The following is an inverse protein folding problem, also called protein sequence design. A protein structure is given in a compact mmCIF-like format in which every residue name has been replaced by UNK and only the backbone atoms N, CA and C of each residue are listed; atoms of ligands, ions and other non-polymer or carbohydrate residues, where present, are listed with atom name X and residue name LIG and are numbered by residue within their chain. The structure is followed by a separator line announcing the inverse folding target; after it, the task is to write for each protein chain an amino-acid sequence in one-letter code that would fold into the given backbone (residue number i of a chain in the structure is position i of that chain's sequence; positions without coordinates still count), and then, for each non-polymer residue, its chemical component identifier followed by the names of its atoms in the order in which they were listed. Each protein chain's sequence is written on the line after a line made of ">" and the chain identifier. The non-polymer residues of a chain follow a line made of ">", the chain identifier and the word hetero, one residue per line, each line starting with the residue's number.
data_IF_452916975425
#
_entry.id   IF_452916975425
#
_cell.length_a   1.000
_cell.length_b   1.000
_cell.length_c   1.000
_cell.angle_alpha   90.00
_cell.angle_beta   90.00
_cell.angle_gamma   90.00
#
_symmetry.space_group_name_H-M   'P 1'
#
loop_
_entity.id
_entity.type
_entity.pdbx_description
1 polymer ?
#
# COMPACT_ATOMS: atom_id res chain seq x y z
N UNK A 1 35.20 11.35 6.27
CA UNK A 1 33.54 11.21 5.41
C UNK A 1 34.79 11.27 4.07
N UNK A 2 34.56 9.47 3.54
CA UNK A 2 34.87 9.83 1.88
C UNK A 2 34.06 9.32 1.67
N UNK A 3 33.75 10.43 0.50
CA UNK A 3 32.98 10.54 -0.53
C UNK A 3 33.16 9.81 -1.69
N UNK A 4 32.85 8.34 -1.48
CA UNK A 4 32.89 7.32 -3.24
C UNK A 4 32.76 8.02 -4.47
N UNK A 5 33.72 8.79 -4.97
CA UNK A 5 33.53 9.28 -6.10
C UNK A 5 33.09 8.24 -6.76
N UNK A 6 31.71 8.07 -7.36
CA UNK A 6 31.56 7.41 -8.72
C UNK A 6 32.54 7.29 -9.78
N UNK A 7 33.04 6.17 -10.01
CA UNK A 7 33.81 5.79 -11.08
C UNK A 7 32.78 6.08 -12.49
N UNK A 8 33.34 6.46 -13.52
CA UNK A 8 33.28 6.88 -15.01
C UNK A 8 32.46 5.35 -15.15
N UNK A 9 33.30 4.21 -14.90
CA UNK A 9 32.32 3.13 -15.02
C UNK A 9 31.22 2.54 -14.59
N UNK A 10 30.69 3.14 -13.33
CA UNK A 10 29.26 3.13 -12.56
C UNK A 10 28.32 4.35 -13.37
N UNK A 11 28.48 5.36 -14.28
CA UNK A 11 27.59 6.22 -14.65
C UNK A 11 27.76 5.75 -15.83
N UNK A 12 28.27 4.93 -16.67
CA UNK A 12 28.20 4.04 -17.94
C UNK A 12 26.97 3.02 -17.84
N UNK A 13 27.29 2.19 -16.60
CA UNK A 13 26.06 1.20 -16.38
C UNK A 13 24.76 1.73 -15.92
N UNK A 14 25.21 3.10 -15.66
CA UNK A 14 23.18 3.47 -15.10
C UNK A 14 22.93 4.18 -16.25
N UNK A 15 23.76 4.83 -17.29
CA UNK A 15 23.29 5.19 -18.72
C UNK A 15 22.89 4.42 -19.30
N UNK A 16 23.25 3.06 -19.72
CA UNK A 16 22.43 1.83 -20.20
C UNK A 16 21.59 1.71 -19.84
N UNK A 17 21.11 1.73 -18.08
CA UNK A 17 20.35 0.66 -17.51
C UNK A 17 19.36 1.89 -18.13
N UNK A 18 19.24 3.53 -17.90
CA UNK A 18 18.13 4.00 -18.17
C UNK A 18 17.87 4.42 -19.66
N UNK A 19 18.94 4.05 -20.82
CA UNK A 19 18.93 3.64 -22.06
C UNK A 19 17.33 2.71 -22.37
N UNK A 20 18.20 1.68 -22.17
CA UNK A 20 17.67 0.36 -22.19
C UNK A 20 16.18 0.13 -22.05
N UNK A 21 15.74 1.00 -19.95
CA UNK A 21 14.02 1.67 -19.51
C UNK A 21 13.84 2.09 -20.59
N UNK A 22 14.30 3.32 -21.33
CA UNK A 22 13.44 4.09 -22.33
C UNK A 22 13.03 3.64 -23.69
N UNK A 23 14.35 2.73 -24.17
CA UNK A 23 13.85 1.06 -25.02
C UNK A 23 12.83 0.65 -25.18
N UNK A 24 12.64 0.36 -23.71
CA UNK A 24 11.47 -0.72 -23.45
C UNK A 24 10.34 -0.23 -23.51
N UNK A 25 10.40 0.92 -22.49
CA UNK A 25 9.07 1.77 -22.36
C UNK A 25 8.57 2.12 -23.96
N UNK A 26 9.35 2.84 -24.99
CA UNK A 26 9.17 2.73 -26.17
C UNK A 26 8.27 1.73 -27.42
N UNK A 27 9.31 0.86 -26.88
CA UNK A 27 8.44 -0.88 -27.40
C UNK A 27 7.68 -0.90 -27.02
N UNK A 28 6.95 -0.80 -25.73
CA UNK A 28 5.70 -0.91 -25.23
C UNK A 28 4.80 0.11 -25.56
N UNK A 29 5.27 1.38 -25.55
CA UNK A 29 4.13 2.36 -26.01
C UNK A 29 4.05 2.09 -27.62
N UNK A 30 4.57 1.54 -28.36
CA UNK A 30 4.78 1.68 -29.77
C UNK A 30 3.54 -0.10 -30.62
N UNK A 31 3.97 -0.93 -29.73
CA UNK A 31 2.95 -1.77 -29.79
C UNK A 31 1.18 -1.28 -29.29
N UNK A 32 1.25 -0.08 -28.59
CA UNK A 32 -0.46 -0.03 -28.33
C UNK A 32 -0.95 0.80 -29.22
N UNK A 33 -0.82 0.57 -30.75
CA UNK A 33 -1.65 0.73 -31.96
C UNK A 33 -2.63 -0.20 -31.84
N UNK A 34 -2.74 -1.18 -30.72
CA UNK A 34 -3.94 -1.96 -30.90
C UNK A 34 -5.00 -0.81 -31.50
N UNK A 35 -5.64 -1.76 -32.13
CA UNK A 35 -7.28 -1.99 -32.60
C UNK A 35 -8.13 -1.39 -31.62
N UNK A 36 -8.47 -0.39 -31.17
CA UNK A 36 -9.35 0.37 -29.88
C UNK A 36 -10.38 -1.07 -30.32
N UNK A 37 -10.32 -2.39 -29.68
CA UNK A 37 -11.66 -2.81 -29.54
C UNK A 37 -12.93 -2.02 -28.63
N UNK A 38 -14.07 -1.88 -29.51
CA UNK A 38 -14.96 -1.02 -28.63
C UNK A 38 -15.66 -1.64 -28.27
N UNK A 39 -15.94 -1.71 -26.69
CA UNK A 39 -17.10 -3.00 -26.02
C UNK A 39 -18.14 -2.74 -26.99
N UNK A 40 -19.10 -4.01 -26.72
CA UNK A 40 -20.56 -3.73 -27.52
C UNK A 40 -21.37 -3.40 -26.39
N UNK A 41 -22.29 -2.99 -27.37
CA UNK A 41 -24.02 -2.55 -26.38
C UNK A 41 -23.31 -0.90 -25.19
N UNK A 42 -22.15 -1.00 -25.35
CA UNK A 42 -21.93 0.35 -24.40
C UNK A 42 -22.03 1.59 -24.91
N UNK A 43 -22.46 2.64 -24.24
CA UNK A 43 -22.76 3.99 -24.70
C UNK A 43 -21.81 4.84 -25.11
N UNK A 44 -20.65 4.46 -25.52
CA UNK A 44 -19.42 5.29 -25.62
C UNK A 44 -19.18 4.64 -27.43
N UNK A 45 -19.35 3.47 -27.45
CA UNK A 45 -18.80 2.55 -28.24
C UNK A 45 -18.93 3.26 -29.71
N UNK A 46 -18.46 3.59 -30.41
CA UNK A 46 -18.55 3.71 -31.94
C UNK A 46 -18.89 2.83 -32.56
N UNK A 47 -18.44 1.44 -32.26
CA UNK A 47 -18.58 0.32 -33.06
C UNK A 47 -19.97 0.28 -33.47
N UNK A 48 -20.06 -0.84 -34.85
CA UNK A 48 -21.29 -1.03 -35.45
C UNK A 48 -22.23 -1.88 -34.17
N UNK A 49 -21.96 -2.52 -33.40
CA UNK A 49 -22.19 -3.17 -31.65
C UNK A 49 -22.66 -2.29 -30.88
N UNK A 50 -21.61 -1.28 -30.84
CA UNK A 50 -21.83 -0.22 -29.80
C UNK A 50 -23.48 0.57 -29.58
N UNK A 51 -24.02 1.44 -28.82
CA UNK A 51 -25.31 1.91 -29.02
C UNK A 51 -24.93 3.45 -28.81
N UNK A 52 -23.65 3.79 -29.29
CA UNK A 52 -23.37 5.57 -29.45
C UNK A 52 -24.62 6.66 -29.56
N UNK A 53 -24.96 6.33 -30.83
CA UNK A 53 -25.78 6.77 -31.89
C UNK A 53 -27.19 7.15 -30.88
N UNK A 54 -27.44 5.79 -30.06
CA UNK A 54 -29.10 5.90 -29.38
C UNK A 54 -28.93 6.81 -28.14
N UNK A 55 -27.85 6.78 -27.61
CA UNK A 55 -27.15 7.28 -26.47
C UNK A 55 -27.26 9.11 -26.80
N UNK A 56 -26.44 9.18 -28.20
CA UNK A 56 -26.77 10.82 -28.75
C UNK A 56 -27.41 11.42 -28.84
N UNK A 57 -28.24 10.45 -29.79
CA UNK A 57 -29.37 11.04 -29.83
C UNK A 57 -30.55 11.47 -28.85
N UNK A 58 -30.43 10.64 -27.84
CA UNK A 58 -31.47 10.90 -26.35
C UNK A 58 -30.62 12.47 -25.86
N UNK A 59 -29.41 12.85 -25.55
CA UNK A 59 -28.47 13.98 -25.31
C UNK A 59 -28.96 15.32 -26.25
N UNK A 60 -29.65 14.97 -26.90
CA UNK A 60 -29.72 16.00 -28.34
C UNK A 60 -31.85 16.39 -27.93
N UNK A 61 -31.90 15.53 -27.82
CA UNK A 61 -33.37 15.72 -26.96
C UNK A 61 -32.93 16.90 -25.12
N UNK A 62 -34.36 17.67 -24.84
CA UNK A 62 -34.21 18.34 -23.81
C UNK A 62 -33.93 17.46 -22.21
N UNK A 63 -33.22 16.35 -22.54
CA UNK A 63 -33.56 15.50 -21.12
C UNK A 63 -31.96 14.80 -20.88
N UNK A 64 -32.25 14.80 -19.43
CA UNK A 64 -30.76 14.84 -19.14
C UNK A 64 -30.65 13.01 -18.80
N UNK A 65 -29.66 12.71 -19.55
CA UNK A 65 -28.71 11.97 -19.96
C UNK A 65 -27.72 11.29 -19.64
N UNK A 66 -27.55 10.66 -18.48
CA UNK A 66 -26.58 10.06 -17.52
C UNK A 66 -25.76 8.82 -17.93
N UNK A 67 -24.70 8.36 -17.42
CA UNK A 67 -23.76 6.79 -17.70
C UNK A 67 -24.08 6.54 -15.77
N UNK A 68 -24.49 5.48 -15.49
CA UNK A 68 -24.58 4.92 -14.25
C UNK A 68 -23.20 3.94 -14.39
N UNK A 69 -22.58 4.42 -13.49
CA UNK A 69 -21.19 3.46 -13.26
C UNK A 69 -21.17 2.49 -12.13
N UNK A 70 -21.93 3.10 -11.20
CA UNK A 70 -21.76 2.37 -9.62
C UNK A 70 -22.57 1.20 -9.79
N UNK A 71 -22.16 0.63 -8.32
CA UNK A 71 -23.25 -0.04 -7.78
C UNK A 71 -24.58 0.18 -7.56
N UNK A 72 -26.20 -0.47 -8.31
CA UNK A 72 -27.03 -0.22 -8.30
C UNK A 72 -27.83 -0.25 -6.98
N UNK A 73 -26.90 -0.36 -5.83
CA UNK A 73 -27.69 0.27 -4.46
C UNK A 73 -27.32 1.65 -3.93
N UNK A 74 -26.65 2.59 -5.07
CA UNK A 74 -26.47 3.63 -5.03
C UNK A 74 -27.18 4.52 -6.34
N UNK A 75 -27.83 3.65 -6.94
CA UNK A 75 -29.37 4.12 -7.70
C UNK A 75 -30.19 5.44 -7.33
N UNK A 76 -30.39 6.45 -7.15
CA UNK A 76 -31.54 7.23 -6.65
C UNK A 76 -32.55 6.96 -6.21
N UNK A 77 -33.00 7.21 -5.13
CA UNK A 77 -33.98 6.54 -4.61
C UNK A 77 -35.27 7.74 -4.38
N UNK A 78 -35.24 8.27 -5.41
CA UNK A 78 -36.36 9.43 -5.66
C UNK A 78 -37.54 9.04 -6.03
N UNK A 79 -38.70 9.64 -6.24
CA UNK A 79 -40.09 9.42 -7.03
C UNK A 79 -39.83 10.04 -7.78
N UNK A 80 -38.62 10.31 -8.97
CA UNK A 80 -38.52 10.87 -10.02
C UNK A 80 -38.67 10.59 -11.49
N UNK A 81 -39.30 9.92 -11.72
CA UNK A 81 -39.75 8.94 -12.78
C UNK A 81 -38.69 9.10 -14.01
N UNK A 82 -37.27 8.19 -13.57
CA UNK A 82 -36.30 8.05 -13.96
C UNK A 82 -36.02 7.07 -14.97
N UNK A 83 -35.44 6.65 -16.28
CA UNK A 83 -35.44 5.51 -16.83
C UNK A 83 -34.04 5.14 -16.93
N UNK A 84 -34.03 3.72 -16.48
CA UNK A 84 -32.58 3.32 -16.85
C UNK A 84 -32.51 2.09 -17.74
N UNK A 85 -31.73 2.50 -18.83
CA UNK A 85 -31.15 1.53 -19.98
C UNK A 85 -30.48 0.98 -19.60
N UNK A 86 -31.33 -0.98 -19.54
CA UNK A 86 -29.72 -1.82 -19.20
C UNK A 86 -29.59 -2.76 -20.51
N UNK A 87 -28.87 -2.44 -21.32
CA UNK A 87 -28.70 -3.06 -22.94
C UNK A 87 -27.64 -3.85 -22.82
N UNK A 88 -28.20 -5.52 -22.98
CA UNK A 88 -27.35 -6.76 -22.81
C UNK A 88 -26.18 -6.94 -22.10
N UNK A 89 -26.55 -7.21 -20.77
CA UNK A 89 -25.76 -6.88 -19.49
C UNK A 89 -24.61 -7.79 -19.77
N UNK A 90 -22.93 -8.18 -19.68
CA UNK A 90 -22.36 -9.27 -19.62
C UNK A 90 -22.10 -10.12 -18.60
N UNK A 91 -22.93 -9.78 -17.63
CA UNK A 91 -23.01 -10.83 -16.77
C UNK A 91 -24.57 -10.88 -15.70
N UNK A 92 -24.75 -11.86 -14.93
CA UNK A 92 -26.34 -11.57 -14.58
C UNK A 92 -25.91 -11.08 -13.11
N UNK A 93 -26.29 -9.89 -12.80
CA UNK A 93 -26.50 -9.47 -11.00
C UNK A 93 -26.71 -10.50 -10.06
N UNK A 94 -25.92 -10.35 -9.08
CA UNK A 94 -26.19 -10.85 -7.71
C UNK A 94 -27.82 -10.62 -7.57
N UNK A 95 -28.15 -11.43 -6.75
CA UNK A 95 -29.12 -11.80 -6.00
C UNK A 95 -29.92 -10.45 -5.25
N UNK A 96 -28.70 -10.12 -4.74
CA UNK A 96 -28.82 -8.62 -3.70
C UNK A 96 -29.06 -7.22 -4.68
N UNK A 97 -27.99 -7.38 -5.80
CA UNK A 97 -28.18 -6.02 -6.74
C UNK A 97 -29.54 -6.48 -7.61
N UNK A 98 -29.88 -7.32 -7.82
CA UNK A 98 -31.01 -7.77 -8.26
C UNK A 98 -32.07 -7.24 -7.60
N UNK A 99 -32.57 -7.12 -5.91
CA UNK A 99 -32.79 -6.57 -5.50
C UNK A 99 -33.35 -5.06 -5.44
N UNK A 100 -31.54 -4.67 -5.45
CA UNK A 100 -31.66 -2.96 -5.62
C UNK A 100 -32.20 -2.41 -6.77
N UNK A 101 -31.95 -3.57 -7.99
CA UNK A 101 -32.57 -2.90 -9.09
C UNK A 101 -34.22 -3.18 -9.25
N UNK A 102 -34.55 -3.59 -8.58
CA UNK A 102 -35.81 -3.98 -8.21
C UNK A 102 -36.93 -2.88 -7.05
N UNK A 103 -36.17 -2.43 -5.81
CA UNK A 103 -36.31 -1.42 -5.21
C UNK A 103 -36.40 -0.07 -5.67
N UNK A 104 -35.45 0.12 -6.76
CA UNK A 104 -35.06 1.13 -8.07
C UNK A 104 -36.50 1.56 -8.55
N UNK A 105 -37.50 0.43 -9.53
CA UNK A 105 -38.56 -0.01 -9.72
C UNK A 105 -39.56 0.51 -8.69
N UNK A 106 -39.78 -0.06 -7.82
CA UNK A 106 -40.80 -0.12 -7.15
C UNK A 106 -40.57 1.15 -6.36
N UNK A 107 -39.72 2.32 -6.48
CA UNK A 107 -39.81 3.65 -6.19
C UNK A 107 -40.48 4.71 -6.96
N UNK A 108 -40.91 3.66 -8.46
CA UNK A 108 -41.65 4.61 -9.04
C UNK A 108 -40.81 4.78 -10.37
N UNK A 109 -39.73 4.04 -10.92
CA UNK A 109 -38.66 4.51 -11.82
C UNK A 109 -38.82 2.72 -12.68
N UNK A 110 -38.36 3.19 -13.92
CA UNK A 110 -38.45 2.43 -14.88
C UNK A 110 -37.08 1.57 -15.33
N UNK A 111 -36.72 0.61 -15.37
CA UNK A 111 -35.78 -0.45 -16.19
C UNK A 111 -36.49 -0.46 -17.75
N UNK A 112 -35.80 -0.48 -18.71
CA UNK A 112 -35.90 -1.01 -19.78
C UNK A 112 -34.60 -2.36 -20.37
N UNK A 113 -35.08 -3.08 -20.14
CA UNK A 113 -33.87 -4.28 -20.59
C UNK A 113 -34.00 -4.84 -21.73
N UNK A 114 -33.30 -4.58 -22.35
CA UNK A 114 -32.51 -5.28 -23.77
C UNK A 114 -31.61 -6.51 -23.42
N UNK A 115 -32.12 -7.58 -23.82
CA UNK A 115 -31.21 -8.53 -23.68
C UNK A 115 -31.65 -10.36 -24.83
N UNK A 116 -30.91 -10.01 -25.56
CA UNK A 116 -30.83 -11.57 -26.43
C UNK A 116 -31.71 -12.74 -25.12
N UNK A 117 -31.12 -12.95 -24.36
CA UNK A 117 -31.93 -14.22 -23.52
C UNK A 117 -31.93 -13.86 -22.30
N UNK A 118 -33.38 -13.03 -21.17
CA UNK A 118 -32.81 -12.74 -19.65
C UNK A 118 -33.04 -13.74 -19.16
N UNK A 119 -33.43 -14.98 -19.13
CA UNK A 119 -33.25 -15.82 -18.30
C UNK A 119 -32.09 -15.85 -17.21
N UNK A 120 -32.93 -16.06 -15.80
CA UNK A 120 -32.24 -15.60 -14.90
C UNK A 120 -32.15 -14.44 -14.14
N UNK A 121 -33.22 -13.04 -15.08
CA UNK A 121 -32.99 -11.85 -14.52
C UNK A 121 -34.33 -11.63 -13.94
N UNK A 122 -34.59 -10.89 -12.85
CA UNK A 122 -36.18 -10.69 -12.94
C UNK A 122 -37.19 -11.49 -12.87
N UNK A 123 -36.93 -12.62 -12.58
CA UNK A 123 -37.69 -14.20 -12.35
C UNK A 123 -38.37 -14.11 -14.02
N UNK A 124 -37.21 -13.78 -14.87
CA UNK A 124 -38.28 -13.89 -16.29
C UNK A 124 -37.79 -14.79 -16.76
N UNK A 125 -39.23 -16.13 -17.90
CA UNK A 125 -38.67 -17.07 -17.94
C UNK A 125 -39.26 -17.28 -19.74
N UNK A 126 -37.92 -17.73 -20.55
CA UNK A 126 -37.79 -17.76 -21.91
C UNK A 126 -38.16 -19.42 -22.21
N UNK A 127 -38.80 -19.26 -23.00
CA UNK A 127 -39.02 -20.78 -24.17
C UNK A 127 -37.77 -20.73 -25.48
N UNK A 128 -37.14 -21.34 -25.74
CA UNK A 128 -36.17 -22.09 -27.16
C UNK A 128 -37.94 -21.92 -28.38
N UNK A 129 -37.28 -20.79 -29.48
CA UNK A 129 -38.21 -21.71 -30.99
C UNK A 129 -37.12 -21.58 -32.20
N UNK A 130 -37.65 -22.32 -33.03
CA UNK A 130 -36.75 -22.28 -34.33
C UNK A 130 -37.21 -21.34 -35.19
N UNK A 131 -37.38 -20.25 -35.37
CA UNK A 131 -37.08 -19.31 -36.29
C UNK A 131 -36.86 -19.30 -37.05
N UNK A 132 -35.71 -20.67 -37.92
CA UNK A 132 -35.19 -20.56 -38.97
C UNK A 132 -34.30 -19.83 -39.01
N UNK A 133 -34.63 -19.03 -40.90
CA UNK A 133 -33.06 -18.22 -41.18
C UNK A 133 -33.96 -16.67 -41.64
N UNK A 134 -35.27 -16.72 -41.17
CA UNK A 134 -35.60 -15.64 -41.68
C UNK A 134 -35.76 -14.32 -40.69
N UNK A 135 -34.61 -13.22 -40.62
CA UNK A 135 -34.47 -12.17 -39.85
C UNK A 135 -35.13 -11.06 -39.16
N UNK A 136 -35.89 -10.90 -40.93
CA UNK A 136 -36.75 -9.63 -40.69
C UNK A 136 -38.44 -10.36 -40.83
N UNK A 137 -39.29 -10.07 -39.51
CA UNK A 137 -40.23 -10.52 -39.03
C UNK A 137 -41.33 -9.40 -39.02
N UNK A 138 -42.63 -9.75 -39.35
CA UNK A 138 -43.40 -9.20 -39.11
C UNK A 138 -43.99 -9.10 -37.26
N UNK A 139 -44.03 -8.13 -36.64
CA UNK A 139 -44.15 -7.65 -35.10
C UNK A 139 -44.88 -6.87 -35.29
N UNK A 140 -45.63 -7.78 -34.14
CA UNK A 140 -47.38 -7.32 -34.03
C UNK A 140 -47.23 -6.47 -32.40
N UNK A 141 -47.85 -5.10 -32.76
CA UNK A 141 -48.23 -4.93 -31.20
C UNK A 141 -49.04 -5.23 -30.80
N UNK A 142 -49.07 -4.82 -28.90
CA UNK A 142 -50.43 -5.00 -28.26
C UNK A 142 -52.12 -4.69 -28.79
N UNK A 143 -51.32 -3.71 -29.10
CA UNK A 143 -52.55 -2.41 -29.99
C UNK A 143 -52.82 -3.17 -31.79
N UNK A 144 -52.35 -4.20 -32.10
CA UNK A 144 -52.99 -4.91 -33.54
C UNK A 144 -52.07 -4.06 -34.25
N UNK A 145 -51.24 -3.04 -34.49
CA UNK A 145 -50.29 -2.82 -35.05
C UNK A 145 -49.06 -3.50 -35.44
N UNK A 146 -48.90 -3.37 -36.86
CA UNK A 146 -48.05 -4.09 -37.84
C UNK A 146 -46.52 -3.74 -37.67
N UNK A 147 -45.59 -4.15 -37.38
CA UNK A 147 -44.19 -3.31 -38.11
C UNK A 147 -43.21 -4.34 -38.95
N UNK A 148 -42.16 -3.92 -39.58
CA UNK A 148 -41.34 -5.23 -39.55
C UNK A 148 -39.79 -4.80 -39.28
N UNK A 149 -39.00 -5.78 -38.82
CA UNK A 149 -37.84 -5.95 -37.65
C UNK A 149 -37.18 -7.09 -37.73
N UNK A 150 -36.12 -7.02 -37.56
CA UNK A 150 -35.23 -7.95 -37.53
C UNK A 150 -35.38 -8.84 -36.03
N UNK A 151 -34.76 -9.94 -35.49
CA UNK A 151 -35.52 -10.84 -34.74
C UNK A 151 -34.12 -11.61 -34.65
N UNK A 152 -33.17 -11.15 -33.74
CA UNK A 152 -31.95 -12.36 -34.15
C UNK A 152 -32.07 -13.41 -32.98
N UNK A 153 -32.83 -13.22 -31.77
CA UNK A 153 -32.71 -14.24 -30.53
C UNK A 153 -33.45 -15.43 -31.04
N UNK A 154 -32.73 -16.78 -30.88
CA UNK A 154 -33.78 -17.87 -30.88
C UNK A 154 -34.72 -18.00 -29.66
N UNK A 155 -34.63 -16.91 -28.71
CA UNK A 155 -35.48 -17.55 -27.28
C UNK A 155 -37.38 -16.31 -27.66
N UNK A 156 -38.12 -16.53 -27.01
CA UNK A 156 -39.25 -16.14 -26.47
C UNK A 156 -39.98 -16.17 -25.07
N UNK A 157 -40.52 -14.84 -25.01
CA UNK A 157 -40.76 -14.59 -23.85
C UNK A 157 -41.78 -15.34 -23.21
N UNK A 158 -41.98 -15.79 -22.09
CA UNK A 158 -42.75 -16.71 -21.47
C UNK A 158 -43.35 -15.40 -20.66
N UNK A 159 -44.77 -14.89 -20.68
CA UNK A 159 -45.20 -13.60 -20.00
C UNK A 159 -46.24 -14.76 -18.97
N UNK A 160 -46.00 -13.86 -17.83
CA UNK A 160 -47.12 -13.89 -16.33
C UNK A 160 -48.24 -13.57 -16.80
N UNK A 161 -49.13 -13.97 -16.27
CA UNK A 161 -51.17 -13.22 -16.24
C UNK A 161 -50.99 -12.10 -16.11
N UNK A 162 -49.85 -11.71 -15.21
CA UNK A 162 -49.84 -9.54 -14.59
C UNK A 162 -48.88 -8.96 -15.84
N UNK A 163 -48.52 -9.83 -16.93
CA UNK A 163 -47.39 -9.36 -17.50
C UNK A 163 -48.24 -8.36 -18.68
N UNK A 164 -47.74 -7.06 -19.18
CA UNK A 164 -48.66 -6.73 -20.33
C UNK A 164 -47.76 -6.80 -21.68
N UNK A 165 -48.33 -7.67 -22.90
CA UNK A 165 -47.08 -8.04 -23.91
C UNK A 165 -47.40 -7.20 -24.75
N UNK A 166 -45.86 -6.57 -25.45
CA UNK A 166 -45.77 -5.23 -26.19
C UNK A 166 -45.72 -5.14 -27.43
N UNK A 167 -45.14 -6.43 -27.61
CA UNK A 167 -44.69 -7.07 -29.44
C UNK A 167 -44.89 -8.73 -28.77
N UNK A 168 -45.28 -8.94 -29.58
CA UNK A 168 -44.48 -10.46 -30.77
C UNK A 168 -44.48 -10.77 -32.19
N UNK A 169 -44.21 -11.80 -32.36
CA UNK A 169 -43.76 -12.36 -34.08
C UNK A 169 -45.01 -13.81 -33.68
N UNK A 170 -44.44 -14.12 -34.99
CA UNK A 170 -45.28 -15.73 -35.19
C UNK A 170 -44.80 -16.86 -34.16
N UNK A 171 -43.68 -16.69 -33.59
CA UNK A 171 -42.75 -17.66 -32.78
C UNK A 171 -43.32 -17.24 -30.89
N UNK A 172 -43.72 -16.19 -30.47
CA UNK A 172 -44.25 -15.75 -29.63
C UNK A 172 -43.42 -14.01 -29.45
N UNK A 173 -43.72 -14.11 -27.90
CA UNK A 173 -43.40 -12.98 -27.16
C UNK A 173 -42.01 -12.29 -27.14
N UNK A 174 -42.23 -11.33 -27.62
CA UNK A 174 -40.56 -10.59 -28.13
C UNK A 174 -40.55 -9.22 -26.87
N UNK A 175 -41.39 -8.94 -26.67
CA UNK A 175 -41.45 -7.72 -25.62
C UNK A 175 -42.21 -7.39 -24.85
N UNK A 176 -42.20 -7.15 -23.66
CA UNK A 176 -43.39 -7.10 -22.45
C UNK A 176 -43.20 -6.08 -21.38
N UNK A 177 -44.00 -5.90 -20.68
CA UNK A 177 -44.03 -4.82 -19.91
C UNK A 177 -44.83 -5.53 -18.24
N UNK A 178 -43.55 -5.55 -16.89
CA UNK A 178 -43.74 -5.68 -16.00
C UNK A 178 -43.86 -4.58 -15.18
N UNK A 179 -45.07 -4.93 -13.87
CA UNK A 179 -44.80 -3.62 -13.15
C UNK A 179 -44.40 -4.11 -11.79
N UNK A 180 -43.59 -3.47 -11.20
CA UNK A 180 -43.04 -3.44 -9.63
C UNK A 180 -43.26 -2.03 -8.83
N UNK A 181 -44.31 -2.03 -8.23
CA UNK A 181 -44.67 -1.28 -7.01
C UNK A 181 -45.43 -0.01 -8.24
N UNK A 182 -44.70 1.14 -8.36
CA UNK A 182 -45.17 2.11 -8.60
C UNK A 182 -44.27 2.25 -10.38
N UNK A 183 -43.36 1.84 -10.30
CA UNK A 183 -42.45 1.74 -11.59
C UNK A 183 -42.73 0.41 -12.45
N UNK A 184 -42.02 0.48 -13.49
CA UNK A 184 -42.10 -1.22 -14.25
C UNK A 184 -40.80 -1.55 -15.22
N UNK A 185 -40.74 -2.58 -15.67
CA UNK A 185 -39.87 -3.36 -16.34
C UNK A 185 -40.78 -3.60 -17.64
N UNK A 186 -39.43 -2.98 -18.34
CA UNK A 186 -39.71 -3.34 -19.93
C UNK A 186 -38.78 -3.98 -20.01
N UNK A 187 -39.08 -5.69 -21.02
CA UNK A 187 -37.92 -6.52 -21.87
C UNK A 187 -37.95 -6.52 -23.24
N UNK A 188 -37.40 -6.67 -23.86
CA UNK A 188 -37.27 -6.81 -25.13
C UNK A 188 -35.75 -7.11 -25.47
N UNK A 189 -36.52 -8.91 -26.10
CA UNK A 189 -34.74 -9.84 -26.82
C UNK A 189 -34.44 -9.32 -27.81
N UNK A 190 -33.99 -8.16 -28.19
CA UNK A 190 -33.46 -7.50 -29.33
C UNK A 190 -32.86 -6.25 -29.12
N UNK A 191 -31.51 -6.53 -28.57
CA UNK A 191 -30.95 -5.53 -27.84
C UNK A 191 -29.84 -4.96 -29.11
N UNK A 192 -30.28 -5.83 -30.30
CA UNK A 192 -29.88 -4.93 -31.62
C UNK A 192 -30.70 -3.62 -32.67
N UNK A 193 -31.54 -3.73 -31.53
CA UNK A 193 -32.31 -2.24 -31.99
C UNK A 193 -31.37 -1.49 -31.66
N UNK A 194 -31.33 -1.18 -30.73
CA UNK A 194 -30.31 0.18 -30.06
C UNK A 194 -29.34 0.11 -30.59
N UNK A 195 -28.36 -0.61 -31.33
CA UNK A 195 -27.14 -0.67 -31.56
C UNK A 195 -26.84 0.14 -32.80
N UNK A 196 -25.33 0.86 -33.05
CA UNK A 196 -25.54 1.90 -34.26
C UNK A 196 -25.46 1.40 -35.27
N UNK A 197 -25.15 0.01 -35.74
CA UNK A 197 -25.36 -0.75 -37.47
C UNK A 197 -26.88 -0.84 -37.30
N UNK A 198 -28.04 -1.15 -36.51
CA UNK A 198 -29.47 -0.95 -36.67
C UNK A 198 -30.39 -0.83 -36.57
N UNK A 199 -29.81 0.43 -34.96
CA UNK A 199 -31.24 1.35 -34.99
C UNK A 199 -31.95 1.68 -36.15
N UNK A 200 -31.37 2.22 -37.15
CA UNK A 200 -32.41 2.75 -38.62
C UNK A 200 -32.80 1.72 -39.46
N UNK A 201 -32.48 0.25 -39.24
CA UNK A 201 -32.54 -0.62 -39.89
C UNK A 201 -34.30 -0.93 -39.72
N UNK A 202 -34.99 -1.12 -40.79
CA UNK A 202 -35.92 -1.78 -41.19
C UNK A 202 -36.98 -0.50 -40.09
N UNK A 203 -38.16 -0.98 -39.45
CA UNK A 203 -38.75 0.20 -38.51
C UNK A 203 -38.53 -0.12 -37.14
N UNK A 204 -37.02 -0.50 -36.63
CA UNK A 204 -36.60 -0.33 -34.90
C UNK A 204 -36.97 0.88 -34.37
N UNK A 205 -37.01 1.86 -34.86
CA UNK A 205 -36.82 3.39 -34.62
C UNK A 205 -38.34 3.18 -34.19
N UNK A 206 -39.49 2.83 -35.01
CA UNK A 206 -40.24 2.79 -34.46
C UNK A 206 -41.03 1.97 -34.09
N UNK A 207 -40.69 1.13 -33.94
CA UNK A 207 -41.02 0.35 -32.84
C UNK A 207 -40.42 0.82 -31.37
N UNK A 208 -39.01 1.41 -31.20
CA UNK A 208 -39.13 1.85 -29.81
C UNK A 208 -39.71 3.31 -29.53
N UNK A 209 -39.96 4.00 -30.27
CA UNK A 209 -40.68 5.03 -30.21
C UNK A 209 -42.40 4.62 -29.41
N UNK A 210 -42.41 3.49 -29.89
CA UNK A 210 -44.19 3.07 -29.97
C UNK A 210 -44.42 2.64 -28.41
N UNK A 211 -43.14 2.51 -28.23
CA UNK A 211 -43.63 2.26 -26.27
C UNK A 211 -42.93 2.96 -25.29
N UNK A 212 -41.57 3.84 -25.56
CA UNK A 212 -40.92 4.73 -25.03
C UNK A 212 -42.02 6.28 -24.98
N UNK A 213 -42.27 6.32 -23.87
CA UNK A 213 -42.58 7.97 -23.72
C UNK A 213 -42.05 8.63 -22.72
N UNK A 214 -40.79 9.33 -23.52
CA UNK A 214 -39.75 9.75 -23.32
C UNK A 214 -40.17 10.96 -22.41
N UNK A 215 -40.87 11.40 -22.72
CA UNK A 215 -41.66 13.10 -22.06
C UNK A 215 -41.77 12.66 -20.64
N UNK A 216 -42.27 11.35 -20.25
CA UNK A 216 -42.74 11.23 -19.02
C UNK A 216 -41.55 10.89 -17.72
N UNK A 217 -40.19 10.67 -18.75
CA UNK A 217 -39.14 11.11 -17.53
C UNK A 217 -38.36 12.20 -17.22
N UNK A 218 -38.18 11.85 -15.83
CA UNK A 218 -36.78 13.66 -15.46
C UNK A 218 -35.70 13.38 -15.89
N UNK A 219 -35.41 11.91 -16.13
CA UNK A 219 -33.42 11.70 -16.13
C UNK A 219 -33.61 10.23 -16.77
N UNK A 220 -32.93 10.05 -17.77
CA UNK A 220 -32.14 8.83 -18.23
C UNK A 220 -30.81 8.30 -17.91
N UNK A 221 -31.14 7.11 -17.78
CA UNK A 221 -29.60 6.86 -17.33
C UNK A 221 -29.39 5.38 -18.24
N UNK A 222 -28.10 5.30 -18.65
CA UNK A 222 -27.22 4.16 -19.19
C UNK A 222 -26.75 3.13 -18.09
N UNK A 223 -27.18 1.89 -17.95
CA UNK A 223 -26.17 1.07 -16.69
C UNK A 223 -25.13 0.57 -17.78
N UNK A 224 -23.97 1.43 -17.46
CA UNK A 224 -22.81 0.72 -17.90
C UNK A 224 -21.50 0.24 -16.32
N UNK A 225 -22.57 -0.04 -15.38
CA UNK A 225 -22.10 -1.10 -14.63
C UNK A 225 -22.21 -2.67 -14.81
N UNK A 226 -23.17 -2.65 -15.87
CA UNK A 226 -23.77 -4.19 -16.02
C UNK A 226 -22.50 -4.83 -17.27
N UNK A 227 -21.63 -3.72 -18.03
CA UNK A 227 -20.71 -4.20 -18.91
C UNK A 227 -19.42 -3.98 -18.54
N UNK A 228 -19.23 -4.11 -16.82
CA UNK A 228 -17.89 -4.08 -15.94
C UNK A 228 -17.43 -2.86 -16.04
N UNK A 229 -17.82 -1.84 -15.87
CA UNK A 229 -16.95 -0.13 -15.98
C UNK A 229 -16.50 -0.36 -14.40
N UNK A 230 -16.66 -1.46 -13.54
CA UNK A 230 -16.22 -1.42 -12.43
C UNK A 230 -14.71 -1.97 -11.92
N UNK A 231 -14.47 -2.50 -12.79
CA UNK A 231 -12.96 -2.98 -12.85
C UNK A 231 -12.00 -1.72 -13.38
N UNK A 232 -12.02 -0.59 -12.82
CA UNK A 232 -11.13 0.57 -12.87
C UNK A 232 -9.89 0.17 -12.00
N UNK A 233 -9.02 -0.43 -12.59
CA UNK A 233 -7.95 -0.99 -12.35
C UNK A 233 -7.30 0.28 -12.37
N UNK A 234 -5.66 0.25 -11.22
CA UNK A 234 -4.97 1.16 -11.55
C UNK A 234 -4.07 1.06 -13.21
N UNK A 235 -4.39 0.22 -13.84
CA UNK A 235 -3.99 0.02 -14.88
C UNK A 235 -4.80 0.54 -16.18
N UNK A 236 -6.08 0.65 -15.82
CA UNK A 236 -6.91 1.31 -16.56
C UNK A 236 -7.15 2.94 -16.56
N UNK A 237 -6.82 3.22 -15.14
CA UNK A 237 -7.50 4.89 -14.78
C UNK A 237 -6.14 5.58 -15.54
N UNK A 238 -4.70 5.35 -15.36
CA UNK A 238 -3.95 5.58 -15.45
C UNK A 238 -2.98 5.59 -16.38
N UNK A 239 -2.41 6.43 -18.17
CA UNK A 239 -1.64 6.25 -18.85
C UNK A 239 -0.35 5.35 -18.58
N UNK A 240 -0.50 4.59 -19.33
CA UNK A 240 0.48 3.34 -19.53
C UNK A 240 2.29 3.88 -18.98
N UNK A 241 2.43 5.06 -19.89
CA UNK A 241 3.28 5.87 -19.42
C UNK A 241 4.23 6.36 -17.97
N UNK A 242 2.61 6.99 -17.47
CA UNK A 242 2.42 7.29 -16.38
C UNK A 242 2.95 5.77 -15.07
N UNK A 243 2.62 5.28 -15.50
CA UNK A 243 2.89 3.71 -14.77
C UNK A 243 3.75 2.83 -14.73
N UNK A 244 4.54 3.30 -15.90
CA UNK A 244 5.88 3.16 -16.24
C UNK A 244 7.00 3.99 -15.45
N UNK A 245 6.58 5.13 -15.40
CA UNK A 245 7.34 6.30 -14.99
C UNK A 245 7.15 6.03 -13.10
N UNK A 246 6.25 5.59 -12.50
CA UNK A 246 6.20 5.05 -11.01
C UNK A 246 6.93 3.63 -11.08
N UNK A 247 6.79 2.70 -12.05
CA UNK A 247 7.77 1.39 -11.90
C UNK A 247 9.23 2.04 -11.75
N UNK A 248 9.61 3.05 -12.81
CA UNK A 248 10.98 3.13 -12.88
C UNK A 248 11.49 3.74 -12.09
N UNK A 249 11.02 4.80 -10.83
CA UNK A 249 11.18 5.10 -9.81
C UNK A 249 11.09 4.53 -8.75
N UNK A 250 10.59 3.28 -8.72
CA UNK A 250 10.32 2.74 -7.92
C UNK A 250 11.90 1.93 -8.00
N UNK A 251 12.45 1.31 -8.86
CA UNK A 251 12.95 0.53 -9.21
C UNK A 251 14.63 1.73 -9.20
N UNK A 252 14.60 2.84 -9.63
CA UNK A 252 15.54 3.78 -8.98
C UNK A 252 16.04 4.14 -7.44
N UNK A 253 14.72 3.77 -6.78
CA UNK A 253 14.65 3.91 -5.22
C UNK A 253 15.15 2.73 -4.79
N UNK A 254 15.14 1.27 -5.13
CA UNK A 254 15.60 0.68 -4.85
C UNK A 254 17.32 -0.13 -4.91
N UNK A 255 17.19 1.02 -6.28
CA UNK A 255 18.88 0.66 -6.49
C UNK A 255 19.51 1.44 -5.82
N UNK A 256 18.90 3.28 -5.73
CA UNK A 256 19.55 4.11 -4.69
C UNK A 256 20.02 3.16 -3.11
N UNK A 257 18.79 2.30 -2.98
CA UNK A 257 18.67 1.83 -1.25
C UNK A 257 19.90 1.05 -1.48
N UNK A 258 19.65 0.36 -1.81
CA UNK A 258 20.99 -0.78 -2.22
C UNK A 258 22.14 -0.28 -2.60
N UNK A 259 22.56 0.62 -2.97
CA UNK A 259 23.27 0.85 -3.15
C UNK A 259 24.24 1.67 -1.19
N UNK A 260 22.89 2.25 -1.03
CA UNK A 260 23.44 3.16 0.00
C UNK A 260 23.37 1.64 1.54
N UNK A 261 22.53 0.69 1.45
CA UNK A 261 23.07 0.08 1.97
C UNK A 261 23.42 -1.00 2.56
N UNK A 262 24.47 -0.78 1.71
CA UNK A 262 25.58 -1.76 1.57
C UNK A 262 26.47 -1.43 2.40
N UNK A 263 26.13 -0.88 3.65
CA UNK A 263 25.99 -0.68 5.34
C UNK A 263 25.05 -0.28 6.26
N UNK A 264 24.12 -1.64 6.26
CA UNK A 264 23.59 -1.69 7.48
C UNK A 264 23.93 -2.51 8.78
N UNK A 265 24.54 -1.57 9.57
CA UNK A 265 25.04 -2.16 10.93
C UNK A 265 26.05 -0.99 10.82
N UNK A 266 26.14 -0.62 12.46
CA UNK A 266 27.96 -0.59 12.74
C UNK A 266 29.31 -1.28 12.30
N UNK A 267 30.14 -0.74 11.79
CA UNK A 267 31.08 -1.15 11.33
C UNK A 267 32.23 -2.23 12.69
N UNK A 268 31.54 -3.00 13.04
CA UNK A 268 31.97 -3.87 14.03
C UNK A 268 33.40 -4.42 13.01
N UNK A 269 34.09 -3.71 12.97
CA UNK A 269 35.42 -4.38 12.68
C UNK A 269 35.83 -5.17 13.78
N UNK A 270 35.94 -6.74 13.27
CA UNK A 270 36.58 -7.63 14.69
C UNK A 270 37.73 -6.83 14.96
N UNK A 271 37.78 -6.69 16.30
CA UNK A 271 38.70 -6.54 17.23
C UNK A 271 39.88 -7.35 16.72
N UNK A 272 40.71 -7.24 15.98
CA UNK A 272 41.73 -7.98 16.09
C UNK A 272 42.08 -8.23 17.43
N UNK A 273 42.61 -9.79 18.21
CA UNK A 273 42.58 -9.58 19.11
C UNK A 273 43.91 -9.33 19.75
N UNK A 274 44.30 -8.12 19.56
CA UNK A 274 45.41 -7.78 20.06
C UNK A 274 45.15 -7.86 21.88
N UNK A 275 45.93 -8.80 22.35
CA UNK A 275 46.18 -9.29 23.20
C UNK A 275 46.24 -8.02 24.23
N UNK A 276 45.00 -8.48 24.72
CA UNK A 276 44.41 -7.42 26.06
C UNK A 276 45.22 -7.05 27.00
N UNK A 277 46.03 -5.42 26.18
CA UNK A 277 46.87 -4.84 27.29
C UNK A 277 46.62 -4.83 28.93
N UNK A 278 47.24 -5.86 29.20
CA UNK A 278 46.67 -5.63 31.07
C UNK A 278 46.08 -3.83 31.33
N UNK A 279 46.63 -3.10 30.86
CA UNK A 279 46.62 -1.76 31.50
C UNK A 279 44.50 -1.64 31.14
N UNK A 280 43.83 -2.10 30.18
CA UNK A 280 42.51 -1.76 30.20
C UNK A 280 41.86 -2.86 31.15
N UNK A 281 42.37 -3.66 32.00
CA UNK A 281 41.84 -4.26 33.03
C UNK A 281 41.87 -3.81 34.41
N UNK A 282 43.27 -2.96 34.50
CA UNK A 282 43.85 -2.05 35.12
C UNK A 282 42.95 -0.79 35.67
N UNK A 283 42.86 -0.09 34.27
CA UNK A 283 42.17 1.13 34.14
C UNK A 283 40.50 1.02 34.58
N UNK A 284 40.28 -0.13 34.14
CA UNK A 284 38.61 -0.43 34.12
C UNK A 284 38.07 -0.11 35.86
N UNK A 285 39.45 -0.82 36.38
CA UNK A 285 39.12 -1.38 37.53
C UNK A 285 39.36 -0.17 38.48
N UNK A 286 40.70 0.84 38.03
CA UNK A 286 40.64 1.79 38.80
C UNK A 286 39.75 3.08 38.36
N UNK A 287 38.61 2.90 37.42
CA UNK A 287 37.71 4.09 37.29
C UNK A 287 36.54 3.38 37.96
N UNK A 288 36.12 1.61 38.69
CA UNK A 288 35.34 1.66 38.93
C UNK A 288 35.44 2.05 40.47
N UNK A 289 36.64 2.03 41.16
CA UNK A 289 36.83 2.08 42.60
C UNK A 289 36.44 3.37 42.88
N UNK A 290 36.52 4.61 41.89
CA UNK A 290 36.58 5.56 41.84
C UNK A 290 35.23 6.41 41.56
N UNK A 291 34.62 4.97 40.52
CA UNK A 291 32.94 5.88 40.80
C UNK A 291 32.55 5.13 41.96
N UNK A 292 32.67 4.39 42.45
CA UNK A 292 32.00 3.92 43.67
C UNK A 292 32.37 4.18 44.88
N UNK A 293 33.51 5.50 45.06
CA UNK A 293 33.94 6.24 46.09
C UNK A 293 34.83 5.51 47.02
N UNK A 294 35.22 4.45 46.77
CA UNK A 294 35.97 3.61 47.44
C UNK A 294 37.33 3.69 47.44
N UNK A 295 37.69 5.15 48.19
CA UNK A 295 38.44 5.43 48.50
C UNK A 295 40.00 4.95 49.54
N UNK A 296 39.60 4.93 50.23
CA UNK A 296 39.93 3.55 51.68
C UNK A 296 40.32 2.32 51.15
N UNK A 297 39.62 1.36 50.21
CA UNK A 297 40.12 0.26 50.03
C UNK A 297 41.90 0.26 49.34
N UNK A 298 41.41 1.54 48.19
CA UNK A 298 41.90 1.93 46.75
C UNK A 298 43.02 2.10 47.57
N UNK A 299 43.72 2.71 48.93
CA UNK A 299 44.54 3.59 49.42
C UNK A 299 45.14 2.60 50.86
N UNK A 300 44.60 1.34 51.37
CA UNK A 300 45.19 0.49 51.76
C UNK A 300 45.68 -0.30 50.88
N UNK A 301 45.05 -0.91 49.27
CA UNK A 301 45.66 -1.74 48.64
C UNK A 301 46.90 -1.07 47.95
N UNK A 302 47.55 0.41 47.89
CA UNK A 302 48.60 0.84 47.33
C UNK A 302 49.62 0.86 48.72
N UNK A 303 48.76 1.27 50.10
CA UNK A 303 49.81 0.85 51.22
C UNK A 303 50.73 -0.15 51.38
N UNK A 304 49.68 -1.38 51.32
CA UNK A 304 50.09 -2.47 50.88
C UNK A 304 51.05 -2.91 50.22
N UNK A 305 50.93 -2.51 48.66
CA UNK A 305 51.63 -2.85 47.78
C UNK A 305 53.33 -2.21 48.00
N UNK A 306 53.22 -0.80 48.53
CA UNK A 306 54.50 -0.39 49.43
C UNK A 306 55.41 -1.06 50.21
N UNK A 307 54.45 -1.55 51.03
CA UNK A 307 55.04 -2.32 52.07
C UNK A 307 55.81 -3.77 51.99
N UNK A 308 55.04 -4.09 50.89
CA UNK A 308 55.15 -5.77 50.15
C UNK A 308 56.96 -5.41 48.98
N UNK A 309 56.87 -4.12 48.79
CA UNK A 309 57.76 -3.14 47.60
C UNK A 309 59.28 -3.34 49.40
N UNK A 310 58.66 -2.73 50.08
CA UNK A 310 59.59 -2.32 51.57
C UNK A 310 59.95 -3.59 51.69
N UNK A 311 59.67 -4.83 51.95
CA UNK A 311 60.24 -5.88 52.51
C UNK A 311 61.33 -6.59 51.27
N UNK A 312 60.99 -6.43 49.87
CA UNK A 312 61.71 -7.05 49.09
C UNK A 312 62.70 -6.07 48.96
N UNK A 313 62.58 -5.02 49.20
CA UNK A 313 63.96 -4.16 48.61
C UNK A 313 64.81 -3.50 49.82
N UNK A 314 64.28 -3.31 50.97
CA UNK A 314 64.62 -2.83 52.34
C UNK A 314 64.35 -3.60 53.63
N UNK A 315 64.26 -5.27 52.91
CA UNK A 315 64.62 -6.00 53.96
C UNK A 315 63.29 -5.70 55.05
N UNK A 316 62.17 -4.69 55.30
CA UNK A 316 61.45 -3.94 56.30
C UNK A 316 60.39 -5.38 56.59
N UNK A 317 59.92 -6.31 57.07
CA UNK A 317 59.06 -7.27 57.76
C UNK A 317 57.58 -6.48 57.10
N UNK A 318 57.27 -6.83 56.34
CA UNK A 318 55.52 -6.57 55.77
C UNK A 318 54.49 -6.41 57.06
N UNK A 319 54.54 -7.38 58.58
CA UNK A 319 54.32 -7.36 59.44
C UNK A 319 54.33 -5.95 60.52
N UNK A 320 55.67 -5.24 60.05
CA UNK A 320 56.35 -3.76 60.72
C UNK A 320 54.86 -2.52 61.29
N UNK A 321 55.07 -2.51 62.13
CA UNK A 321 54.03 -1.08 61.96
C UNK A 321 54.55 -0.07 61.46
N UNK A 322 54.01 0.80 60.71
CA UNK A 322 54.31 2.20 59.83
C UNK A 322 55.39 3.16 60.89
N UNK A 323 54.97 3.45 62.42
CA UNK A 323 55.63 3.60 63.21
C UNK A 323 56.99 3.22 63.44
N UNK A 324 57.13 2.05 63.33
CA UNK A 324 58.30 1.32 63.94
C UNK A 324 59.47 1.28 62.87
N UNK A 325 58.87 1.65 61.37
CA UNK A 325 59.91 1.99 60.17
C UNK A 325 60.25 3.12 59.87
N UNK A 326 60.32 4.10 61.53
CA UNK A 326 60.49 5.48 61.00
C UNK A 326 62.57 5.42 60.87
N UNK A 327 62.99 4.66 61.73
CA UNK A 327 65.03 4.75 61.43
C UNK A 327 65.22 4.17 60.31
N UNK A 328 64.73 3.51 59.56
CA UNK A 328 64.51 3.34 58.11
C UNK A 328 64.41 3.58 57.40
N UNK A 329 63.27 4.61 57.37
CA UNK A 329 63.18 5.76 56.41
C UNK A 329 63.55 7.36 56.48
N UNK A 330 64.35 7.43 57.68
CA UNK A 330 64.91 8.48 57.50
C UNK A 330 66.60 7.90 57.08
N UNK A 331 66.98 6.56 57.29
CA UNK A 331 68.63 6.37 56.37
C UNK A 331 68.22 6.29 54.94
N UNK A 332 66.96 5.90 54.47
CA UNK A 332 67.08 5.69 53.57
C UNK A 332 65.87 6.53 52.27
N UNK A 333 65.22 7.68 53.06
CA UNK A 333 64.03 8.30 52.36
C UNK A 333 64.86 9.58 51.64
N UNK A 334 65.59 10.26 50.90
CA UNK A 334 66.53 11.22 50.87
C UNK A 334 65.75 12.55 50.30
N UNK A 335 64.41 12.06 49.76
CA UNK A 335 63.31 13.27 49.55
C UNK A 335 62.52 14.00 50.56
N UNK A 336 62.84 13.87 51.91
CA UNK A 336 61.97 14.15 52.96
C UNK A 336 62.30 14.05 54.19
N UNK A 337 62.40 15.15 54.80
CA UNK A 337 62.76 15.60 56.36
C UNK A 337 61.89 15.14 57.38
N UNK A 338 63.14 14.67 58.20
CA UNK A 338 63.05 13.83 59.53
C UNK A 338 61.56 13.76 60.29
N UNK A 339 61.13 15.68 60.01
CA UNK A 339 60.01 15.43 60.91
C UNK A 339 58.66 15.24 60.52
N UNK A 340 58.92 15.28 58.96
CA UNK A 340 57.75 14.61 58.06
C UNK A 340 57.91 13.58 57.79
N UNK A 341 58.82 12.29 58.02
CA UNK A 341 59.01 11.21 57.82
C UNK A 341 58.11 10.56 59.41
N UNK A 342 58.49 10.95 60.40
CA UNK A 342 57.45 10.96 61.32
C UNK A 342 56.01 11.41 61.52
N UNK A 343 55.92 12.63 61.08
CA UNK A 343 54.51 13.02 60.68
C UNK A 343 53.79 11.80 59.69
N UNK A 344 54.20 11.48 58.74
CA UNK A 344 54.05 10.83 57.36
C UNK A 344 53.57 9.45 58.15
N UNK A 345 54.54 8.82 58.99
CA UNK A 345 53.91 7.67 59.59
C UNK A 345 53.33 7.09 61.00
N UNK A 346 52.94 8.19 61.59
CA UNK A 346 51.96 8.23 62.74
C UNK A 346 50.77 8.22 62.00
N UNK A 347 50.26 9.34 61.36
CA UNK A 347 49.33 9.78 60.19
C UNK A 347 48.57 8.56 59.38
N UNK A 348 49.57 7.78 58.75
CA UNK A 348 49.55 7.21 57.44
C UNK A 348 48.80 5.94 58.42
N UNK A 349 49.21 5.35 59.48
CA UNK A 349 48.46 4.81 60.09
C UNK A 349 47.09 4.66 60.30
N UNK A 350 46.88 6.26 61.23
CA UNK A 350 45.14 6.36 61.50
C UNK A 350 44.50 6.82 60.28
N UNK A 351 45.32 7.10 59.32
CA UNK A 351 44.06 7.13 57.90
C UNK A 351 43.87 5.83 57.63
N UNK A 352 44.48 4.98 57.34
CA UNK A 352 44.40 3.32 57.13
C UNK A 352 43.23 2.79 57.87
N UNK A 353 43.11 2.99 59.23
CA UNK A 353 42.17 2.70 60.30
C UNK A 353 40.70 3.32 59.94
N UNK A 354 40.94 4.78 59.47
CA UNK A 354 39.10 5.24 59.37
C UNK A 354 38.38 4.31 58.46
N UNK A 355 37.21 4.51 58.50
CA UNK A 355 36.22 3.85 58.09
C UNK A 355 35.96 4.23 57.05
N UNK A 356 36.00 5.61 56.49
CA UNK A 356 35.72 6.39 55.54
C UNK A 356 36.53 8.01 54.86
N UNK A 357 37.22 7.93 54.16
CA UNK A 357 38.09 8.82 53.49
C UNK A 357 37.42 9.75 52.42
N UNK A 358 37.74 11.28 52.43
CA UNK A 358 37.52 12.16 51.42
C UNK A 358 38.41 12.12 50.19
N UNK A 359 37.77 12.23 49.27
CA UNK A 359 38.41 12.22 48.22
C UNK A 359 39.91 13.28 48.29
N UNK A 360 39.82 14.94 49.03
CA UNK A 360 40.96 15.51 49.22
C UNK A 360 41.86 14.72 49.94
N UNK A 361 41.61 13.74 50.87
CA UNK A 361 42.56 12.90 51.99
C UNK A 361 42.85 12.10 51.23
N UNK A 362 42.44 11.19 50.00
CA UNK A 362 42.47 10.15 49.26
C UNK A 362 44.01 10.91 48.33
N UNK A 363 43.66 11.88 47.47
CA UNK A 363 44.62 12.15 46.54
C UNK A 363 46.12 12.50 47.21
N UNK A 364 46.10 13.22 48.37
CA UNK A 364 47.09 13.73 49.61
C UNK A 364 47.88 12.99 49.41
N UNK A 365 46.81 11.11 50.11
CA UNK A 365 47.79 10.07 50.37
C UNK A 365 48.26 9.20 49.44
N UNK A 366 47.79 9.20 48.63
CA UNK A 366 48.15 8.94 47.62
C UNK A 366 49.77 9.13 46.72
N UNK A 367 49.33 10.23 46.59
CA UNK A 367 50.85 11.20 46.38
C UNK A 367 51.62 10.78 47.52
N UNK A 368 51.52 11.10 48.75
CA UNK A 368 52.42 10.74 49.46
C UNK A 368 52.89 8.85 49.77
N UNK A 369 52.41 8.24 49.53
CA UNK A 369 52.61 6.80 49.17
C UNK A 369 53.15 6.58 47.74
N UNK A 370 52.73 7.18 46.56
CA UNK A 370 53.54 7.63 45.63
C UNK A 370 54.92 7.94 45.39
N UNK A 371 55.15 8.60 46.35
CA UNK A 371 56.29 9.01 46.74
C UNK A 371 57.70 8.59 47.19
N UNK A 372 56.68 7.71 48.58
CA UNK A 372 57.62 6.22 49.02
C UNK A 372 57.82 5.17 47.89
N UNK A 373 56.86 5.09 47.28
CA UNK A 373 57.29 3.97 45.96
C UNK A 373 58.51 4.19 45.35
N UNK A 374 58.12 5.37 44.69
CA UNK A 374 59.46 5.68 43.82
C UNK A 374 60.83 5.68 45.04
N UNK A 375 60.71 5.64 45.74
CA UNK A 375 62.08 5.91 46.72
C UNK A 375 62.18 4.23 46.71
N UNK A 376 61.40 3.93 47.04
CA UNK A 376 61.37 2.22 47.65
C UNK A 376 62.31 1.69 45.92
N UNK A 377 61.62 1.77 44.89
CA UNK A 377 62.11 1.35 43.94
C UNK A 377 63.06 1.63 42.86
N UNK A 378 63.64 2.94 43.78
CA UNK A 378 64.66 3.84 42.88
C UNK A 378 66.28 3.75 43.59
N UNK A 379 65.61 3.43 44.93
CA UNK A 379 67.17 3.54 46.11
C UNK A 379 67.46 1.91 46.83
#
# INVERSE_FOLDING_TARGET
>A
MNSSKFTKKSWLWISVLLLLFLLFGYLISSKQQQLIEYPRYVSESPSPTGVKAWFTYLQQEDLQVDKWTHLPSYLPKNDDHQVLFMIEPFFIPTSTEMQDYINFMEEGNTIILFHENPRGMFDLQVEYVDSGFELVQTITSGQGNQYEGHVWSNVRLLPKEEDQMLFHDDFGVIALKRSYGEGSLFVLNTPQWVTNEHILSQQHLSLLFSFLQLDEYTAVLFDEYIHGAHKETVWTVYPTWFLLLLVQGAVITLVWLWYKGKRFGPIITRREEYVRFSDEGIRALAAWYNRGQLYREALVIQADYVKIKMQERWGLPYSKAWVDCNDTFEKKWNGMAKEEIHSFTSRIQDVLRKENISKQEFLFWTKMIEQLRKEVEEG
#
